data_IF_189589193430
#
_entry.id   IF_189589193430
#
_cell.length_a   1.000
_cell.length_b   1.000
_cell.length_c   1.000
_cell.angle_alpha   90.00
_cell.angle_beta   90.00
_cell.angle_gamma   90.00
#
_symmetry.space_group_name_H-M   'P 1'
#
loop_
_entity.id
_entity.type
_entity.pdbx_description
1 polymer ?
#
# COMPACT_ATOMS: atom_id res chain seq x y z
N UNK A 1 37.23 14.58 40.83
CA UNK A 1 36.55 14.32 40.08
C UNK A 1 36.22 13.14 38.75
N UNK A 2 35.10 12.68 39.35
CA UNK A 2 36.09 11.21 38.35
C UNK A 2 34.80 11.52 37.31
N UNK A 3 34.65 11.73 36.17
CA UNK A 3 33.74 11.80 35.32
C UNK A 3 32.90 10.57 34.81
N UNK A 4 31.20 10.42 35.13
CA UNK A 4 30.63 9.02 34.68
C UNK A 4 30.37 9.18 33.06
N UNK A 5 30.83 7.77 32.74
CA UNK A 5 30.26 7.33 31.24
C UNK A 5 29.30 6.63 31.24
N UNK A 6 27.78 7.44 30.88
CA UNK A 6 26.60 6.52 30.96
C UNK A 6 26.55 6.07 29.71
N UNK A 7 26.68 4.73 28.86
CA UNK A 7 26.45 3.87 28.04
C UNK A 7 25.18 4.17 28.30
N UNK A 8 24.23 5.01 27.10
CA UNK A 8 22.74 4.76 26.44
C UNK A 8 22.77 3.81 25.81
N UNK A 9 22.24 2.35 26.12
CA UNK A 9 21.89 1.35 25.27
C UNK A 9 20.65 1.80 24.08
N UNK A 10 20.74 2.18 23.19
CA UNK A 10 19.15 2.09 22.56
C UNK A 10 19.10 1.14 21.80
N UNK A 11 17.99 0.52 22.77
CA UNK A 11 17.47 -1.07 22.52
C UNK A 11 16.11 -0.07 21.17
N UNK A 12 16.43 -0.97 20.01
CA UNK A 12 15.58 -0.63 19.18
C UNK A 12 14.25 -1.43 19.07
N UNK A 13 13.31 -1.05 19.67
CA UNK A 13 12.06 -1.97 19.98
C UNK A 13 11.84 -2.15 19.03
N UNK A 14 11.29 -2.70 18.57
CA UNK A 14 10.03 -3.27 17.09
C UNK A 14 8.81 -2.67 17.82
N UNK A 15 8.75 -1.28 16.75
CA UNK A 15 6.97 -1.16 16.62
C UNK A 15 6.11 -1.72 16.34
N UNK A 16 5.34 -2.43 17.36
CA UNK A 16 4.37 -3.12 17.22
C UNK A 16 3.13 -1.96 16.80
N UNK A 17 3.16 -2.09 15.95
CA UNK A 17 2.08 -1.08 15.44
C UNK A 17 0.41 -1.56 16.39
N UNK A 18 -0.21 -1.08 16.77
CA UNK A 18 -1.73 -1.39 16.99
C UNK A 18 -2.61 -1.43 16.21
N UNK A 19 -3.17 -2.75 15.89
CA UNK A 19 -3.91 -2.69 14.85
C UNK A 19 -5.31 -2.50 15.10
N UNK A 20 -6.40 -1.70 14.97
CA UNK A 20 -7.59 -1.74 15.09
C UNK A 20 -8.66 -2.46 14.26
N UNK A 21 -9.75 -2.46 14.85
CA UNK A 21 -10.70 -3.57 14.12
C UNK A 21 -11.11 -3.01 12.79
N UNK A 22 -11.39 -3.96 11.81
CA UNK A 22 -11.65 -3.57 10.51
C UNK A 22 -12.99 -3.39 10.41
N UNK A 23 -13.94 -3.05 11.05
CA UNK A 23 -15.19 -2.79 10.82
C UNK A 23 -15.66 -1.70 9.54
N UNK A 24 -14.67 -0.61 9.97
CA UNK A 24 -14.42 0.24 8.73
C UNK A 24 -14.35 -0.31 7.24
N UNK A 25 -13.34 -0.83 7.42
CA UNK A 25 -12.80 -1.40 5.76
C UNK A 25 -13.86 -2.64 5.39
N UNK A 26 -14.16 -3.45 6.48
CA UNK A 26 -15.03 -4.68 5.53
C UNK A 26 -16.75 -3.57 5.10
N UNK A 27 -17.09 -2.73 5.80
CA UNK A 27 -18.22 -1.41 5.07
C UNK A 27 -17.47 -1.51 3.88
N UNK A 28 -16.33 -0.86 3.27
CA UNK A 28 -15.74 -0.04 2.66
C UNK A 28 -15.60 -1.15 1.16
N UNK A 29 -15.09 -2.27 1.99
CA UNK A 29 -14.85 -3.23 0.01
C UNK A 29 -16.12 -3.91 0.28
N UNK A 30 -17.36 -3.51 0.74
CA UNK A 30 -18.55 -4.39 0.08
C UNK A 30 -19.46 -2.88 -0.22
N UNK A 31 -19.01 -1.67 -0.18
CA UNK A 31 -19.43 -0.53 -0.86
C UNK A 31 -19.17 -0.21 -2.37
N UNK A 32 -20.12 0.19 -2.91
CA UNK A 32 -19.84 0.53 -4.36
C UNK A 32 -19.50 2.15 -3.98
N UNK A 33 -18.31 2.40 -4.68
CA UNK A 33 -17.01 3.60 -4.83
C UNK A 33 -17.91 4.47 -6.19
N UNK A 34 -17.06 5.09 -6.18
CA UNK A 34 -17.23 6.30 -7.02
C UNK A 34 -16.35 5.93 -8.15
N UNK A 35 -15.85 5.71 -9.79
CA UNK A 35 -14.79 5.41 -10.11
C UNK A 35 -14.53 6.00 -11.86
N UNK A 36 -15.66 6.95 -11.65
CA UNK A 36 -15.34 7.52 -13.04
C UNK A 36 -14.05 8.55 -13.10
N UNK A 37 -13.49 8.63 -14.34
CA UNK A 37 -12.24 7.85 -14.42
C UNK A 37 -11.21 9.42 -13.60
N UNK A 38 -11.14 9.12 -12.66
CA UNK A 38 -10.71 10.26 -11.57
C UNK A 38 -9.40 9.34 -10.27
N UNK A 39 -9.37 8.26 -10.83
CA UNK A 39 -8.08 7.19 -9.57
C UNK A 39 -7.36 6.22 -11.00
N UNK A 40 -6.23 6.41 -11.35
CA UNK A 40 -5.83 5.42 -12.18
C UNK A 40 -4.34 4.63 -11.27
N UNK A 41 -4.28 3.48 -11.56
CA UNK A 41 -3.33 2.42 -11.11
C UNK A 41 -2.93 1.54 -12.12
N UNK A 42 -1.61 1.28 -11.96
CA UNK A 42 -0.87 0.32 -12.72
C UNK A 42 -0.20 -0.65 -11.54
N UNK A 43 -0.42 -1.84 -10.74
CA UNK A 43 0.30 -2.39 -9.83
C UNK A 43 1.60 -3.17 -10.86
N UNK A 44 3.01 -2.61 -10.18
CA UNK A 44 4.04 -2.97 -10.60
C UNK A 44 4.13 -4.65 -10.62
N UNK A 45 4.55 -5.27 -12.12
CA UNK A 45 4.51 -6.82 -12.09
C UNK A 45 5.75 -6.54 -12.67
N UNK A 46 6.81 -8.02 -12.34
CA UNK A 46 6.68 -8.82 -10.85
C UNK A 46 7.04 -8.19 -9.90
N UNK A 47 6.52 -7.92 -8.69
CA UNK A 47 7.22 -7.83 -7.67
C UNK A 47 8.19 -8.79 -6.59
N UNK A 48 9.54 -8.15 -6.62
CA UNK A 48 10.85 -9.04 -6.33
C UNK A 48 11.20 -8.66 -4.88
N UNK A 49 11.79 -9.81 -4.34
CA UNK A 49 11.39 -10.17 -3.16
C UNK A 49 13.15 -9.43 -2.36
N UNK A 50 13.67 -8.78 -2.93
CA UNK A 50 14.85 -8.26 -2.69
C UNK A 50 15.42 -6.98 -3.52
N UNK A 51 14.28 -6.52 -4.21
CA UNK A 51 13.67 -5.22 -4.98
C UNK A 51 12.92 -4.22 -4.33
N UNK A 52 13.21 -2.84 -3.96
CA UNK A 52 12.15 -1.74 -3.51
C UNK A 52 11.13 -1.35 -4.45
N UNK A 53 10.10 -1.41 -4.74
CA UNK A 53 8.97 -1.12 -5.52
C UNK A 53 8.11 0.64 -5.08
N UNK A 54 7.21 1.02 -5.94
CA UNK A 54 6.73 1.93 -5.30
C UNK A 54 5.04 1.48 -5.89
N UNK A 55 3.60 1.50 -5.14
CA UNK A 55 2.47 1.95 -5.23
C UNK A 55 2.52 3.24 -5.43
N UNK A 56 1.66 3.13 -6.72
CA UNK A 56 1.54 4.62 -7.15
C UNK A 56 0.27 4.78 -7.95
N UNK A 57 -0.33 5.96 -7.40
CA UNK A 57 -1.52 6.17 -7.75
C UNK A 57 -1.68 7.84 -8.45
N UNK A 58 -2.20 7.59 -9.84
CA UNK A 58 -2.24 8.80 -10.40
C UNK A 58 -3.62 8.92 -10.20
N UNK A 59 -4.14 10.57 -10.08
CA UNK A 59 -5.47 10.93 -9.56
C UNK A 59 -6.09 12.16 -10.86
N UNK A 60 -6.95 12.60 -11.15
CA UNK A 60 -7.48 13.18 -11.70
C UNK A 60 -8.68 13.84 -11.20
N UNK A 61 -8.17 14.61 -9.67
CA UNK A 61 -8.86 15.05 -8.80
C UNK A 61 -8.49 16.70 -8.39
N UNK A 62 -8.75 17.63 -8.45
CA UNK A 62 -8.13 18.72 -8.53
C UNK A 62 -7.48 18.56 -7.02
N UNK A 63 -6.10 18.84 -6.55
CA UNK A 63 -5.44 18.21 -5.51
C UNK A 63 -6.25 19.20 -4.41
N UNK A 64 -6.40 20.71 -4.58
CA UNK A 64 -7.18 21.48 -4.02
C UNK A 64 -8.90 21.11 -3.39
N UNK A 65 -9.41 19.53 -4.05
CA UNK A 65 -10.70 19.13 -3.45
C UNK A 65 -10.17 17.71 -3.17
N UNK A 66 -9.28 17.03 -2.87
CA UNK A 66 -8.65 15.98 -2.18
C UNK A 66 -8.30 16.11 -0.49
N UNK A 67 -9.26 15.95 0.17
CA UNK A 67 -9.18 16.09 1.47
C UNK A 67 -7.68 14.77 2.30
N UNK A 68 -8.54 13.65 1.66
CA UNK A 68 -7.22 12.63 2.56
C UNK A 68 -7.53 11.99 1.42
N UNK A 69 -6.25 10.71 1.25
CA UNK A 69 -5.57 10.22 0.23
C UNK A 69 -4.98 8.98 1.10
N UNK A 70 -5.41 7.72 1.19
CA UNK A 70 -4.97 6.79 1.94
C UNK A 70 -4.59 5.38 0.97
N UNK A 71 -3.53 4.91 1.28
CA UNK A 71 -3.21 3.15 1.02
C UNK A 71 -3.88 2.50 2.34
N UNK A 72 -4.31 1.43 1.85
CA UNK A 72 -4.65 0.26 2.99
C UNK A 72 -4.20 -0.73 2.42
N UNK A 73 -2.54 -1.22 2.98
CA UNK A 73 -2.11 -2.22 2.73
C UNK A 73 -2.00 -3.24 4.12
N UNK A 74 -1.53 -4.35 3.46
CA UNK A 74 -1.05 -5.52 4.25
C UNK A 74 -0.49 -6.67 3.55
N UNK A 75 0.33 -7.01 4.60
CA UNK A 75 1.28 -8.42 4.13
C UNK A 75 0.35 -9.46 4.39
N UNK A 76 0.40 -11.12 3.91
CA UNK A 76 0.16 -12.05 4.11
C UNK A 76 0.64 -12.43 5.87
N UNK A 77 1.74 -11.65 6.66
CA UNK A 77 1.83 -11.79 7.70
C UNK A 77 0.86 -10.66 8.71
N UNK A 78 0.11 -9.75 8.19
CA UNK A 78 -0.91 -8.85 8.94
C UNK A 78 -2.52 -9.71 9.06
N UNK A 79 -2.62 -9.43 10.24
CA UNK A 79 -4.52 -9.91 10.58
C UNK A 79 -4.93 -8.46 9.54
N UNK A 80 -4.94 -7.48 9.70
CA UNK A 80 -5.75 -6.18 9.60
C UNK A 80 -5.04 -5.61 8.40
N UNK A 81 -5.45 -4.49 7.62
CA UNK A 81 -4.89 -3.51 6.49
C UNK A 81 -4.16 -2.17 7.74
N UNK A 82 -3.18 -1.79 7.10
CA UNK A 82 -2.89 -0.43 7.42
C UNK A 82 -3.00 0.77 6.96
N UNK A 83 -3.68 1.08 7.58
CA UNK A 83 -4.14 2.71 6.87
C UNK A 83 -2.85 3.96 6.88
N UNK A 84 -2.35 4.04 5.95
CA UNK A 84 -1.19 5.01 4.91
C UNK A 84 -1.77 5.96 4.39
N UNK A 85 -1.35 7.56 5.20
CA UNK A 85 -1.77 8.67 4.47
C UNK A 85 -0.49 9.38 3.47
N UNK A 86 -1.23 9.16 2.06
CA UNK A 86 -0.16 9.75 1.32
C UNK A 86 -0.30 11.33 0.83
N UNK A 87 0.90 11.66 0.97
CA UNK A 87 1.11 13.13 0.20
C UNK A 87 1.57 13.12 -1.59
N UNK A 88 0.75 13.76 -2.40
CA UNK A 88 0.53 13.66 -3.23
C UNK A 88 1.39 15.34 -3.60
N UNK A 89 1.75 14.80 -5.46
CA UNK A 89 2.43 15.82 -5.66
C UNK A 89 2.28 15.99 -7.45
N UNK A 90 1.32 16.88 -7.58
CA UNK A 90 0.20 17.15 -9.35
C UNK A 90 -0.41 16.03 -9.40
N UNK A 91 -1.42 15.61 -8.82
CA UNK A 91 -1.95 14.14 -8.46
C UNK A 91 -0.98 12.88 -8.47
N UNK A 92 -0.26 12.75 -8.67
CA UNK A 92 1.09 11.45 -8.14
C UNK A 92 1.15 11.44 -6.47
N UNK A 93 0.57 10.06 -6.60
CA UNK A 93 0.48 9.86 -4.86
C UNK A 93 0.87 8.57 -4.90
N UNK A 94 2.73 8.51 -4.02
CA UNK A 94 3.62 7.26 -4.16
C UNK A 94 3.60 6.58 -2.88
N UNK A 95 3.60 5.40 -2.88
CA UNK A 95 3.81 4.73 -1.08
C UNK A 95 5.42 3.54 -1.88
N UNK A 96 6.73 3.68 -1.62
CA UNK A 96 7.80 3.32 -1.26
C UNK A 96 7.49 1.89 -0.88
N UNK A 97 7.34 0.92 -0.59
CA UNK A 97 7.33 -0.17 0.03
C UNK A 97 8.84 -0.64 0.24
N UNK A 98 9.21 -0.61 1.37
CA UNK A 98 10.53 -1.17 1.95
C UNK A 98 10.26 -2.57 2.79
N UNK A 99 10.76 -3.45 2.43
CA UNK A 99 10.26 -5.00 2.98
C UNK A 99 11.00 -5.05 4.45
N UNK A 100 12.10 -4.40 4.53
CA UNK A 100 12.44 -4.33 6.21
C UNK A 100 11.71 -3.82 7.02
N UNK A 101 10.63 -3.13 6.89
CA UNK A 101 9.67 -2.50 7.35
C UNK A 101 7.82 -3.27 7.43
N UNK A 102 7.84 -4.05 6.15
CA UNK A 102 6.68 -4.88 6.35
C UNK A 102 6.90 -6.53 5.48
N UNK A 103 7.23 -7.34 6.98
CA UNK A 103 7.49 -8.38 6.34
C UNK A 103 6.59 -8.90 5.94
N UNK A 104 6.68 -10.20 5.02
CA UNK A 104 5.81 -11.30 4.50
C UNK A 104 6.37 -11.81 3.11
N UNK A 105 5.40 -12.54 2.29
CA UNK A 105 6.09 -12.87 1.08
C UNK A 105 4.66 -12.51 -0.06
N UNK A 106 3.50 -12.01 0.28
CA UNK A 106 2.59 -11.47 -0.63
C UNK A 106 2.18 -9.72 0.25
N UNK A 107 1.58 -9.01 -0.69
CA UNK A 107 0.74 -7.71 -0.90
C UNK A 107 -0.71 -7.82 -0.64
N UNK A 108 -1.59 -7.13 -0.20
CA UNK A 108 -3.09 -6.89 -0.83
C UNK A 108 -3.60 -5.32 -0.21
N UNK A 109 -3.38 -4.73 -1.10
CA UNK A 109 -3.54 -3.31 -1.10
C UNK A 109 -4.85 -2.52 -1.78
N UNK A 110 -5.16 -1.53 -1.81
CA UNK A 110 -6.28 -0.79 -2.48
C UNK A 110 -6.20 0.93 -1.98
N UNK A 111 -6.18 1.79 -2.53
CA UNK A 111 -6.85 3.52 -2.93
C UNK A 111 -7.87 4.32 -1.79
N UNK A 112 -8.18 4.73 -1.18
CA UNK A 112 -9.08 5.36 -1.06
C UNK A 112 -9.11 6.64 -1.31
N UNK A 113 -9.83 7.68 -1.49
CA UNK A 113 -9.85 9.25 -1.43
C UNK A 113 -11.17 9.49 -0.29
N UNK A 114 -11.06 10.58 -0.17
CA UNK A 114 -12.30 11.30 0.73
C UNK A 114 -11.79 12.59 0.19
N UNK A 115 -13.01 13.28 -0.79
CA UNK A 115 -12.87 14.60 -0.48
C UNK A 115 -13.78 15.26 0.10
N UNK A 116 -13.63 16.61 0.00
CA UNK A 116 -14.00 17.55 1.01
C UNK A 116 -15.45 17.69 0.93
N UNK A 117 -16.12 17.27 0.12
CA UNK A 117 -17.27 17.40 0.03
C UNK A 117 -17.83 16.00 -0.01
N UNK A 118 -17.18 15.12 0.46
CA UNK A 118 -17.61 14.21 1.50
C UNK A 118 -17.75 13.16 0.62
N UNK A 119 -17.58 12.68 -1.34
CA UNK A 119 -17.15 11.95 -2.04
C UNK A 119 -15.81 10.80 -1.80
N UNK A 120 -16.29 9.60 -1.70
CA UNK A 120 -15.54 8.37 -1.96
C UNK A 120 -14.84 8.24 -2.86
N UNK A 121 -14.12 8.25 -3.16
CA UNK A 121 -13.42 7.41 -4.72
C UNK A 121 -12.12 6.35 -4.28
N UNK A 122 -12.18 5.25 -4.70
CA UNK A 122 -11.36 4.12 -4.40
C UNK A 122 -11.31 3.11 -5.61
N UNK A 123 -9.80 3.00 -5.89
CA UNK A 123 -9.45 2.06 -6.94
C UNK A 123 -8.54 0.79 -6.25
N UNK A 124 -8.38 -0.03 -6.88
CA UNK A 124 -9.08 -0.95 -8.12
C UNK A 124 -10.33 -1.50 -7.89
N UNK A 125 -11.21 -1.00 -8.72
CA UNK A 125 -12.51 -1.51 -8.54
C UNK A 125 -12.90 -2.60 -9.05
N UNK A 126 -14.03 -3.43 -9.47
CA UNK A 126 -14.18 -4.52 -9.82
C UNK A 126 -15.40 -4.18 -10.81
N UNK A 127 -16.23 -4.92 -11.56
CA UNK A 127 -16.98 -4.73 -12.66
C UNK A 127 -18.67 -4.19 -12.10
N UNK A 128 -18.07 -4.49 -10.70
CA UNK A 128 -19.42 -4.01 -10.30
C UNK A 128 -19.44 -2.55 -9.43
N UNK A 129 -18.06 -1.89 -9.40
CA UNK A 129 -17.88 -0.37 -8.67
C UNK A 129 -17.55 -0.90 -7.28
N UNK A 130 -17.03 -2.25 -6.70
CA UNK A 130 -16.86 -2.60 -5.56
C UNK A 130 -15.27 -2.10 -5.53
N UNK A 131 -14.80 -1.75 -3.86
CA UNK A 131 -13.28 -2.08 -4.50
C UNK A 131 -12.60 -3.48 -4.12
N UNK A 132 -11.83 -3.66 -5.33
CA UNK A 132 -10.92 -5.21 -5.54
C UNK A 132 -9.73 -5.10 -5.30
N UNK A 133 -8.80 -5.19 -4.09
CA UNK A 133 -7.98 -5.61 -3.63
C UNK A 133 -7.13 -5.85 -4.57
N UNK A 134 -5.92 -5.65 -4.89
CA UNK A 134 -4.64 -5.66 -5.73
C UNK A 134 -3.71 -6.84 -4.68
N UNK A 135 -3.38 -8.42 -5.35
CA UNK A 135 -2.82 -9.11 -4.31
C UNK A 135 -1.99 -9.45 -5.38
N UNK A 136 -0.76 -9.39 -4.66
CA UNK A 136 0.69 -9.90 -5.63
C UNK A 136 1.61 -10.51 -4.43
N UNK A 137 2.30 -11.64 -4.84
CA UNK A 137 3.61 -12.49 -4.22
C UNK A 137 4.75 -11.84 -4.34
N UNK A 138 5.19 -11.94 -3.52
CA UNK A 138 7.19 -11.65 -3.90
C UNK A 138 7.59 -12.61 -4.90
N UNK A 139 8.59 -12.93 -5.76
CA UNK A 139 8.90 -13.60 -6.29
C UNK A 139 10.78 -13.19 -6.16
N UNK A 140 11.61 -14.52 -6.32
CA UNK A 140 12.61 -14.45 -6.15
C UNK A 140 13.13 -14.51 -7.80
N UNK A 141 13.56 -12.67 -8.23
CA UNK A 141 14.46 -12.82 -8.98
C UNK A 141 14.83 -13.83 -9.97
N UNK A 142 15.60 -14.69 -9.56
CA UNK A 142 16.85 -15.65 -9.86
C UNK A 142 16.11 -16.70 -10.31
N UNK A 143 14.92 -17.47 -9.69
CA UNK A 143 14.04 -18.25 -9.96
C UNK A 143 12.86 -17.79 -10.82
N UNK A 144 12.31 -16.38 -11.62
CA UNK A 144 11.55 -16.33 -12.37
C UNK A 144 12.08 -15.92 -13.35
N UNK A 145 13.59 -15.41 -13.49
CA UNK A 145 14.24 -15.46 -14.96
C UNK A 145 14.62 -17.09 -15.49
N UNK A 146 14.91 -18.11 -14.37
CA UNK A 146 15.28 -18.99 -14.90
C UNK A 146 14.21 -19.81 -15.53
N UNK A 147 12.63 -20.02 -14.90
CA UNK A 147 11.76 -19.99 -15.17
C UNK A 147 11.29 -19.42 -16.53
N UNK A 148 11.43 -18.03 -16.94
CA UNK A 148 10.81 -17.19 -18.00
C UNK A 148 11.78 -17.88 -19.09
N UNK A 149 13.50 -18.01 -19.03
CA UNK A 149 14.36 -18.54 -20.23
C UNK A 149 13.60 -20.38 -20.53
N UNK A 150 13.11 -21.02 -19.51
CA UNK A 150 12.38 -22.07 -19.76
C UNK A 150 11.40 -22.37 -20.93
N UNK A 151 10.57 -21.33 -20.60
CA UNK A 151 9.57 -20.91 -21.44
C UNK A 151 9.45 -20.37 -22.90
N UNK A 152 10.47 -19.73 -23.01
CA UNK A 152 10.74 -19.13 -24.63
C UNK A 152 11.79 -19.80 -25.35
N UNK A 153 11.91 -21.46 -24.92
CA UNK A 153 12.81 -21.98 -25.60
C UNK A 153 11.75 -23.32 -26.14
#
# INVERSE_FOLDING_TARGET
MLNRIFCFIFIITAISFPQEPDVGIKELLNKKLLSEPKLYHYPPDPLFTDRPFSLDMVMDIPDASAQLVLLFFKTDQMTNYREISLKGNHGLYRFKVKKGEFPGQSIDYFFVVHTIEGEIYGTPLNSKGILSPVKRKFLDPIQYYERKKRMNQ
#
